data_IF_616377720145
#
_entry.id   IF_616377720145
#
_cell.length_a   1.000
_cell.length_b   1.000
_cell.length_c   1.000
_cell.angle_alpha   90.00
_cell.angle_beta   90.00
_cell.angle_gamma   90.00
#
_symmetry.space_group_name_H-M   'P 1'
#
loop_
_entity.id
_entity.type
_entity.pdbx_description
1 polymer ?
#
# COMPACT_ATOMS: atom_id res chain seq x y z
N UNK A 1 -41.32 -40.52 -37.52
CA UNK A 1 -40.20 -39.93 -37.87
C UNK A 1 -40.33 -38.48 -37.92
N UNK A 2 -41.65 -37.73 -37.95
CA UNK A 2 -41.19 -36.40 -37.79
C UNK A 2 -40.63 -36.20 -36.26
N UNK A 3 -40.90 -36.82 -34.55
CA UNK A 3 -40.49 -35.93 -33.75
C UNK A 3 -38.60 -36.40 -33.49
N UNK A 4 -38.17 -37.10 -34.24
CA UNK A 4 -37.06 -37.08 -33.64
C UNK A 4 -36.37 -35.92 -34.58
N UNK A 5 -36.97 -35.20 -35.55
CA UNK A 5 -35.99 -33.76 -36.24
C UNK A 5 -36.50 -33.06 -35.83
N UNK A 6 -37.98 -32.60 -34.54
CA UNK A 6 -38.08 -31.24 -33.98
C UNK A 6 -36.78 -31.38 -32.60
N UNK A 7 -36.80 -32.88 -32.10
CA UNK A 7 -35.81 -32.74 -30.97
C UNK A 7 -34.34 -32.16 -31.29
N UNK A 8 -34.01 -32.64 -32.83
CA UNK A 8 -32.50 -32.36 -32.71
C UNK A 8 -32.75 -30.69 -33.35
N UNK A 9 -33.34 -30.30 -33.81
CA UNK A 9 -33.49 -29.12 -34.22
C UNK A 9 -33.57 -28.05 -33.13
N UNK A 10 -35.23 -28.64 -32.42
CA UNK A 10 -34.31 -27.85 -31.17
C UNK A 10 -32.96 -28.06 -30.02
N UNK A 11 -32.07 -29.09 -30.06
CA UNK A 11 -31.01 -29.24 -29.72
C UNK A 11 -29.97 -28.46 -29.73
N UNK A 12 -30.04 -28.07 -31.34
CA UNK A 12 -28.92 -27.62 -32.24
C UNK A 12 -29.55 -25.72 -31.98
N UNK A 13 -30.39 -25.69 -31.59
CA UNK A 13 -30.86 -23.77 -31.64
C UNK A 13 -30.58 -23.83 -30.12
N UNK A 14 -30.62 -24.66 -28.59
CA UNK A 14 -30.14 -24.31 -27.83
C UNK A 14 -28.35 -24.31 -27.38
N UNK A 15 -27.69 -25.00 -28.30
CA UNK A 15 -26.14 -25.06 -28.23
C UNK A 15 -25.36 -23.67 -28.92
N UNK A 16 -26.76 -22.65 -29.52
CA UNK A 16 -26.35 -21.73 -30.43
C UNK A 16 -26.51 -20.54 -29.67
N UNK A 17 -27.16 -21.15 -27.77
CA UNK A 17 -27.75 -19.73 -26.89
C UNK A 17 -27.09 -20.46 -26.04
N UNK A 18 -26.37 -21.21 -25.93
CA UNK A 18 -25.15 -21.20 -24.42
C UNK A 18 -24.02 -20.92 -24.54
N UNK A 19 -23.33 -19.80 -25.38
CA UNK A 19 -22.06 -19.54 -25.08
C UNK A 19 -22.12 -18.45 -24.13
N UNK A 20 -21.88 -19.41 -22.46
CA UNK A 20 -21.61 -18.50 -21.62
C UNK A 20 -20.49 -17.34 -22.10
N UNK A 21 -20.54 -16.65 -21.62
CA UNK A 21 -19.67 -15.50 -21.43
C UNK A 21 -18.65 -15.80 -20.63
N UNK A 22 -17.11 -15.64 -21.44
CA UNK A 22 -15.77 -16.23 -20.58
C UNK A 22 -16.18 -15.44 -19.58
N UNK A 23 -15.96 -15.73 -17.97
CA UNK A 23 -16.54 -15.42 -16.83
C UNK A 23 -14.87 -14.49 -16.71
N UNK A 24 -14.75 -13.61 -15.31
CA UNK A 24 -13.20 -12.90 -15.70
C UNK A 24 -11.80 -13.95 -15.60
N UNK A 25 -11.24 -13.56 -16.78
CA UNK A 25 -9.66 -14.62 -16.14
C UNK A 25 -8.79 -13.20 -16.09
N UNK A 26 -8.45 -13.58 -14.75
CA UNK A 26 -7.07 -13.19 -14.52
C UNK A 26 -6.09 -12.89 -15.32
N UNK A 27 -5.34 -11.60 -15.57
CA UNK A 27 -4.19 -11.40 -16.38
C UNK A 27 -3.37 -12.50 -16.26
N UNK A 28 -2.77 -12.94 -17.52
CA UNK A 28 -1.38 -14.13 -17.47
C UNK A 28 -0.49 -12.87 -18.50
N UNK A 29 0.79 -13.66 -17.91
CA UNK A 29 1.98 -12.59 -18.68
C UNK A 29 2.15 -12.70 -20.62
N UNK A 30 1.95 -11.94 -20.62
CA UNK A 30 1.48 -11.75 -22.32
C UNK A 30 2.62 -12.56 -23.62
N UNK A 31 3.80 -12.48 -22.88
CA UNK A 31 5.04 -12.44 -23.31
C UNK A 31 6.17 -10.80 -23.75
N UNK A 32 5.18 -10.16 -23.53
CA UNK A 32 5.86 -8.80 -23.87
C UNK A 32 7.01 -8.52 -22.96
N UNK A 33 8.06 -8.21 -23.19
CA UNK A 33 9.51 -7.34 -22.16
C UNK A 33 8.80 -5.88 -22.13
N UNK A 34 8.84 -5.67 -20.51
CA UNK A 34 8.56 -4.27 -20.20
C UNK A 34 9.56 -3.59 -19.46
N UNK A 35 9.71 -4.82 -18.56
CA UNK A 35 10.80 -4.23 -17.42
C UNK A 35 12.15 -3.85 -17.90
N UNK A 36 12.76 -3.24 -17.51
CA UNK A 36 13.92 -1.97 -18.13
C UNK A 36 15.07 -3.06 -17.62
N UNK A 37 15.88 -3.02 -18.05
CA UNK A 37 17.21 -3.18 -17.42
C UNK A 37 18.07 -1.96 -17.24
N UNK A 38 17.82 -1.22 -16.30
CA UNK A 38 18.35 0.19 -15.93
C UNK A 38 20.41 0.33 -15.77
N UNK A 39 20.59 1.34 -16.52
CA UNK A 39 21.75 1.52 -16.56
C UNK A 39 22.65 3.06 -16.80
N UNK A 40 23.43 3.00 -16.85
CA UNK A 40 24.18 4.84 -16.75
C UNK A 40 23.73 5.32 -18.32
N UNK A 41 23.33 4.56 -19.31
CA UNK A 41 22.99 4.96 -20.45
C UNK A 41 21.43 5.34 -20.55
N UNK A 42 20.55 4.94 -19.59
CA UNK A 42 19.17 4.79 -20.05
C UNK A 42 18.41 5.32 -18.56
N UNK A 43 18.74 5.73 -17.33
CA UNK A 43 18.47 5.36 -15.91
C UNK A 43 17.60 7.10 -15.83
N UNK A 44 17.88 7.96 -16.35
CA UNK A 44 17.81 8.86 -16.44
C UNK A 44 16.68 9.49 -17.29
N UNK A 45 16.44 8.58 -18.66
CA UNK A 45 15.40 8.84 -19.71
C UNK A 45 14.16 7.69 -19.09
N UNK A 46 14.76 6.68 -18.16
CA UNK A 46 13.80 6.02 -17.05
C UNK A 46 12.58 6.88 -16.05
N UNK A 47 13.02 7.85 -15.41
CA UNK A 47 12.94 8.76 -13.95
C UNK A 47 12.19 9.49 -14.99
N UNK A 48 12.30 10.13 -16.33
CA UNK A 48 11.51 11.56 -17.28
C UNK A 48 10.80 10.76 -17.89
N UNK A 49 10.25 9.32 -18.60
CA UNK A 49 9.46 8.88 -19.20
C UNK A 49 8.39 8.51 -18.33
N UNK A 50 8.25 8.51 -16.92
CA UNK A 50 6.86 7.74 -16.23
C UNK A 50 6.63 8.27 -15.15
N UNK A 51 5.82 8.39 -14.92
CA UNK A 51 5.62 9.17 -13.33
C UNK A 51 5.48 8.29 -12.27
N UNK A 52 5.81 7.49 -12.34
CA UNK A 52 6.25 6.56 -10.95
C UNK A 52 6.85 5.49 -11.82
N UNK A 53 8.56 5.17 -11.33
CA UNK A 53 9.41 4.24 -11.86
C UNK A 53 9.56 3.34 -10.82
N UNK A 54 9.52 1.68 -11.05
CA UNK A 54 9.77 0.74 -9.97
C UNK A 54 10.77 -0.09 -10.31
N UNK A 55 11.97 0.25 -9.58
CA UNK A 55 13.08 -0.33 -9.69
C UNK A 55 12.89 -1.68 -8.87
N UNK A 56 13.43 -2.64 -9.40
CA UNK A 56 14.12 -3.56 -8.35
C UNK A 56 15.38 -3.76 -8.31
N UNK A 57 15.96 -3.30 -7.35
CA UNK A 57 17.80 -4.05 -7.09
C UNK A 57 18.11 -5.28 -6.82
N UNK A 58 18.79 -5.89 -7.61
CA UNK A 58 19.15 -7.34 -7.67
C UNK A 58 20.61 -7.24 -7.41
N UNK A 59 21.15 -8.29 -6.57
CA UNK A 59 22.29 -9.05 -6.80
C UNK A 59 22.52 -9.55 -8.77
N UNK A 60 24.44 -9.75 -8.48
CA UNK A 60 24.35 -9.95 -10.07
C UNK A 60 23.88 -11.52 -10.46
N UNK A 61 23.66 -11.74 -11.54
CA UNK A 61 23.50 -13.06 -12.24
C UNK A 61 24.35 -13.85 -11.03
N UNK A 62 23.69 -15.00 -10.82
CA UNK A 62 24.19 -16.23 -9.53
C UNK A 62 24.44 -17.02 -10.99
N UNK A 63 26.23 -18.03 -10.44
CA UNK A 63 26.40 -18.70 -11.19
C UNK A 63 25.56 -20.07 -10.47
N UNK A 64 24.43 -20.56 -9.68
CA UNK A 64 24.08 -21.47 -9.10
C UNK A 64 22.65 -21.55 -10.24
N UNK A 65 21.81 -22.35 -11.22
CA UNK A 65 20.34 -22.59 -11.57
C UNK A 65 19.18 -22.44 -10.52
N UNK A 66 19.83 -22.57 -9.62
CA UNK A 66 17.99 -22.36 -8.59
C UNK A 66 18.15 -21.08 -8.30
N UNK A 67 19.11 -20.27 -7.84
CA UNK A 67 19.02 -18.62 -8.00
C UNK A 67 18.74 -18.10 -9.05
N UNK A 68 19.16 -18.65 -10.14
CA UNK A 68 18.69 -17.74 -11.44
C UNK A 68 17.50 -17.92 -11.64
N UNK A 69 16.73 -19.15 -11.23
CA UNK A 69 15.70 -19.25 -11.21
C UNK A 69 14.42 -18.38 -10.61
N UNK A 70 15.38 -17.92 -9.29
CA UNK A 70 14.74 -17.60 -8.98
C UNK A 70 14.68 -15.82 -9.12
N UNK A 71 15.54 -15.05 -9.55
CA UNK A 71 15.83 -13.53 -10.54
C UNK A 71 14.58 -13.45 -11.63
N UNK A 72 14.78 -15.08 -12.21
CA UNK A 72 13.57 -14.88 -13.62
C UNK A 72 12.11 -14.88 -13.04
N UNK A 73 11.91 -15.84 -11.57
CA UNK A 73 10.76 -15.54 -11.10
C UNK A 73 10.37 -14.48 -10.59
N UNK A 74 11.02 -13.39 -10.01
CA UNK A 74 10.78 -12.27 -9.71
C UNK A 74 10.80 -11.42 -10.97
N UNK A 75 11.42 -11.71 -12.05
CA UNK A 75 11.30 -10.88 -13.56
C UNK A 75 10.03 -10.79 -14.01
N UNK A 76 9.37 -12.18 -13.80
CA UNK A 76 8.40 -12.49 -14.34
C UNK A 76 6.91 -12.15 -13.07
N UNK A 77 7.22 -11.89 -11.79
CA UNK A 77 6.20 -10.96 -11.14
C UNK A 77 6.54 -9.26 -11.97
N UNK A 78 7.31 -8.75 -11.45
CA UNK A 78 7.71 -7.42 -12.20
C UNK A 78 7.03 -7.23 -13.89
N UNK A 79 6.83 -8.26 -14.63
CA UNK A 79 6.87 -8.08 -15.86
C UNK A 79 5.23 -8.59 -16.00
N UNK A 80 4.88 -9.09 -15.01
CA UNK A 80 2.88 -9.09 -14.39
C UNK A 80 2.12 -8.19 -14.25
N UNK A 81 3.22 -7.34 -13.09
CA UNK A 81 2.50 -6.01 -12.76
C UNK A 81 3.14 -4.89 -13.69
N UNK A 82 4.03 -4.76 -14.62
CA UNK A 82 4.09 -4.02 -15.52
C UNK A 82 2.75 -3.96 -16.46
N UNK A 83 2.48 -5.40 -17.02
CA UNK A 83 1.43 -5.43 -17.85
C UNK A 83 0.29 -5.01 -17.59
N UNK A 84 -0.12 -5.32 -16.01
CA UNK A 84 -1.35 -4.51 -15.60
C UNK A 84 -1.47 -3.14 -15.68
N UNK A 85 -0.33 -2.30 -15.04
CA UNK A 85 0.08 -1.25 -14.73
C UNK A 85 0.19 -0.06 -16.12
N UNK A 86 0.31 -0.97 -17.35
CA UNK A 86 1.22 -0.10 -18.23
C UNK A 86 -0.06 0.89 -19.08
N UNK A 87 -1.51 1.06 -18.57
CA UNK A 87 -2.54 1.61 -19.13
C UNK A 87 -2.21 3.31 -17.85
N UNK A 88 -1.65 3.01 -16.57
CA UNK A 88 -1.70 4.16 -15.78
C UNK A 88 -0.33 4.69 -15.58
N UNK A 89 0.54 4.28 -17.06
CA UNK A 89 1.84 4.99 -17.00
C UNK A 89 2.95 4.88 -15.94
N UNK A 90 2.55 3.53 -15.21
CA UNK A 90 3.56 3.29 -14.27
C UNK A 90 4.81 2.31 -14.90
N UNK A 91 6.13 2.54 -14.87
CA UNK A 91 7.38 2.39 -15.28
C UNK A 91 7.81 0.93 -14.67
N UNK A 92 8.64 0.10 -14.84
CA UNK A 92 9.34 -1.05 -14.37
C UNK A 92 10.75 -0.61 -14.60
N UNK A 93 11.43 -1.41 -13.82
CA UNK A 93 12.85 -1.93 -14.20
C UNK A 93 14.08 -2.62 -13.26
N UNK A 94 14.74 -3.20 -13.66
CA UNK A 94 15.88 -3.90 -12.82
C UNK A 94 17.08 -3.36 -12.31
N UNK A 95 18.02 -3.26 -11.36
CA UNK A 95 19.73 -2.28 -11.01
C UNK A 95 20.25 -3.76 -10.75
N UNK A 96 21.02 -3.82 -11.36
CA UNK A 96 22.38 -4.99 -11.02
C UNK A 96 22.96 -4.13 -9.97
N UNK A 97 23.65 -4.62 -8.89
CA UNK A 97 23.62 -4.18 -8.04
C UNK A 97 25.45 -4.18 -8.02
N UNK A 98 26.44 -4.81 -8.64
CA UNK A 98 27.73 -4.64 -9.26
C UNK A 98 28.03 -4.26 -10.37
N UNK A 99 26.87 -4.61 -11.70
CA UNK A 99 27.33 -3.90 -13.19
C UNK A 99 27.43 -2.63 -13.36
N UNK A 100 25.50 -2.26 -12.48
CA UNK A 100 24.99 -0.89 -12.47
C UNK A 100 25.81 -0.33 -10.75
N UNK A 101 25.97 -0.61 -10.18
CA UNK A 101 26.64 0.23 -8.81
C UNK A 101 26.70 1.43 -9.24
N UNK A 102 27.32 2.08 -9.70
CA UNK A 102 27.47 3.94 -9.98
C UNK A 102 25.55 4.59 -10.22
N UNK A 103 24.94 3.57 -10.86
CA UNK A 103 23.75 4.46 -10.71
C UNK A 103 22.79 3.69 -9.60
N UNK A 104 22.94 2.35 -9.18
CA UNK A 104 22.54 2.52 -7.77
C UNK A 104 23.11 3.23 -6.57
N UNK A 105 24.28 3.55 -6.54
CA UNK A 105 24.48 4.87 -6.05
C UNK A 105 24.03 6.52 -6.16
N UNK A 106 23.72 6.59 -7.55
CA UNK A 106 23.03 7.66 -7.44
C UNK A 106 21.72 8.15 -7.10
N UNK A 107 20.81 6.87 -7.24
CA UNK A 107 19.69 6.05 -7.13
C UNK A 107 19.30 6.15 -5.45
N UNK A 108 20.23 6.31 -4.87
CA UNK A 108 20.23 5.36 -3.56
C UNK A 108 19.30 4.33 -3.42
N UNK A 109 19.94 3.38 -4.26
CA UNK A 109 19.56 2.19 -4.11
C UNK A 109 20.65 1.42 -2.75
N UNK A 110 20.08 0.71 -1.77
CA UNK A 110 21.16 0.37 -0.44
C UNK A 110 20.80 -1.16 -0.60
N UNK A 111 19.78 -1.74 -0.24
CA UNK A 111 19.38 -3.54 0.02
C UNK A 111 18.84 -4.08 -1.03
N UNK A 112 19.74 -5.08 -1.26
CA UNK A 112 19.97 -6.03 -2.60
C UNK A 112 18.62 -6.75 -2.34
N UNK A 113 17.66 -6.91 -3.00
CA UNK A 113 16.39 -7.54 -3.24
C UNK A 113 15.15 -6.83 -2.95
N UNK A 114 15.29 -5.50 -2.69
CA UNK A 114 14.29 -4.60 -2.50
C UNK A 114 14.10 -3.93 -3.39
N UNK A 115 12.79 -3.46 -3.67
CA UNK A 115 12.16 -2.35 -4.74
C UNK A 115 11.63 -1.19 -4.40
N UNK A 116 12.69 -0.51 -5.21
CA UNK A 116 12.22 1.19 -5.03
C UNK A 116 11.59 1.73 -5.97
N UNK A 117 10.47 2.09 -5.49
CA UNK A 117 9.20 3.47 -6.28
C UNK A 117 9.74 4.78 -6.06
N UNK A 118 9.97 5.62 -7.35
CA UNK A 118 9.96 6.71 -7.43
C UNK A 118 8.70 7.68 -8.11
N UNK A 119 8.80 8.48 -7.11
CA UNK A 119 7.47 8.93 -7.44
C UNK A 119 8.10 10.47 -7.33
N UNK A 120 7.94 11.47 -8.35
CA UNK A 120 8.15 13.02 -8.60
C UNK A 120 10.01 12.72 -7.86
N UNK A 121 10.06 13.37 -6.57
CA UNK A 121 11.48 13.52 -5.81
C UNK A 121 11.79 12.49 -4.93
N UNK A 122 10.46 11.85 -4.42
CA UNK A 122 10.62 10.82 -3.50
C UNK A 122 10.57 9.51 -3.91
N UNK A 123 11.47 8.79 -3.36
CA UNK A 123 11.73 7.50 -3.35
C UNK A 123 11.18 6.70 -2.14
N UNK A 124 10.43 5.59 -2.15
CA UNK A 124 9.52 4.80 -1.29
C UNK A 124 10.49 3.53 -1.49
N UNK A 125 10.72 2.83 -0.43
CA UNK A 125 11.26 1.22 -0.56
C UNK A 125 9.58 0.69 -0.19
N UNK A 126 9.80 -0.60 -1.15
CA UNK A 126 8.56 -1.54 -0.46
C UNK A 126 9.05 -2.39 -0.09
N UNK A 127 9.14 -2.52 1.26
CA UNK A 127 9.37 -4.32 2.48
C UNK A 127 8.35 -4.35 2.81
N UNK A 128 7.77 -5.19 1.28
CA UNK A 128 6.52 -5.85 1.60
C UNK A 128 6.77 -7.28 0.60
N UNK A 129 5.89 -8.26 0.14
CA UNK A 129 5.98 -9.62 -0.47
C UNK A 129 5.84 -9.43 -1.58
N UNK A 130 7.01 -9.64 -2.42
CA UNK A 130 7.34 -9.33 -3.70
C UNK A 130 6.13 -10.19 -4.58
N UNK A 131 4.88 -10.11 -4.69
CA UNK A 131 3.95 -10.62 -5.46
C UNK A 131 3.23 -9.61 -6.55
N UNK A 132 2.77 -10.39 -7.68
CA UNK A 132 2.19 -9.07 -8.58
C UNK A 132 1.12 -8.10 -8.09
N UNK A 133 0.20 -8.94 -6.98
CA UNK A 133 -1.36 -8.34 -6.65
C UNK A 133 -0.56 -7.30 -5.47
N UNK A 134 0.32 -7.67 -4.89
CA UNK A 134 0.45 -6.86 -4.04
C UNK A 134 1.25 -5.91 -4.49
N UNK A 135 2.16 -5.95 -5.47
CA UNK A 135 2.69 -4.50 -6.11
C UNK A 135 1.96 -4.07 -6.27
N UNK A 136 0.93 -4.59 -7.22
CA UNK A 136 0.31 -3.72 -8.38
C UNK A 136 -1.17 -2.85 -7.33
N UNK A 137 -1.42 -3.39 -5.91
CA UNK A 137 -2.41 -2.83 -5.22
C UNK A 137 -1.95 -1.74 -4.17
N UNK A 138 -0.01 -2.15 -4.07
CA UNK A 138 0.86 -0.61 -3.17
C UNK A 138 0.76 0.29 -4.39
N UNK A 139 0.54 0.32 -5.51
CA UNK A 139 1.54 1.00 -6.87
C UNK A 139 0.17 2.00 -6.96
N UNK A 140 -1.25 1.08 -7.15
CA UNK A 140 -2.62 1.95 -7.09
C UNK A 140 -2.64 2.86 -5.87
N UNK A 141 -2.57 2.30 -4.90
CA UNK A 141 -2.62 3.27 -3.36
C UNK A 141 -1.90 4.44 -3.07
N UNK A 142 -0.58 4.07 -3.94
CA UNK A 142 0.77 4.78 -4.21
C UNK A 142 0.22 6.12 -5.23
N UNK A 143 -0.61 5.48 -6.32
CA UNK A 143 -0.96 6.75 -7.21
C UNK A 143 -2.15 7.62 -6.84
N UNK A 144 -2.88 7.05 -5.79
CA UNK A 144 -3.93 8.28 -5.53
C UNK A 144 -3.05 9.65 -4.23
N UNK A 145 -4.47 10.41 -3.97
CA UNK A 145 -3.58 11.75 -3.53
C UNK A 145 -3.61 11.14 -2.14
N UNK A 146 -2.42 11.61 -1.54
CA UNK A 146 -2.14 11.45 -0.06
C UNK A 146 -2.89 12.03 1.08
N UNK A 147 -4.39 12.76 0.73
CA UNK A 147 -5.07 13.05 1.56
C UNK A 147 -6.49 13.02 1.31
N UNK A 148 -7.49 11.93 1.69
CA UNK A 148 -8.71 11.97 1.67
C UNK A 148 -9.45 12.87 2.03
N UNK A 149 -10.50 13.20 1.35
CA UNK A 149 -11.18 14.46 1.66
C UNK A 149 -12.87 13.62 2.48
N UNK A 150 -13.04 13.91 3.70
CA UNK A 150 -14.45 13.54 3.59
C UNK A 150 -15.39 15.17 3.90
N UNK A 151 -16.04 14.65 3.12
CA UNK A 151 -17.47 15.46 2.90
C UNK A 151 -18.54 15.49 3.35
N UNK A 152 -19.16 14.41 3.87
CA UNK A 152 -20.32 13.72 4.21
C UNK A 152 -20.53 12.58 5.19
N UNK A 153 -21.42 12.79 5.61
CA UNK A 153 -21.37 11.54 6.78
C UNK A 153 -21.60 9.99 6.27
N UNK A 154 -21.43 9.52 5.13
CA UNK A 154 -21.48 8.42 4.74
C UNK A 154 -19.83 7.98 4.75
N UNK A 155 -19.07 9.17 3.74
CA UNK A 155 -17.53 8.89 4.06
C UNK A 155 -17.07 9.25 5.35
N UNK A 156 -17.46 9.62 6.27
CA UNK A 156 -17.30 9.73 8.09
C UNK A 156 -17.67 8.29 8.64
N UNK A 157 -18.22 7.33 7.84
CA UNK A 157 -19.39 6.79 8.28
C UNK A 157 -18.23 4.96 8.00
N UNK A 158 -17.50 5.55 6.13
CA UNK A 158 -16.45 4.67 6.27
C UNK A 158 -15.27 4.60 6.69
N UNK A 159 -14.90 5.83 7.39
CA UNK A 159 -13.40 6.40 8.11
C UNK A 159 -13.83 5.72 9.43
N UNK A 160 -14.56 5.93 10.22
CA UNK A 160 -14.49 4.90 11.31
C UNK A 160 -14.95 3.52 11.52
N UNK A 161 -15.33 2.89 10.30
CA UNK A 161 -15.24 1.47 10.07
C UNK A 161 -13.64 0.88 10.45
N UNK A 162 -12.70 1.85 9.30
CA UNK A 162 -11.44 1.64 9.48
C UNK A 162 -10.48 1.35 10.62
N UNK A 163 -10.22 0.01 11.05
CA UNK A 163 -9.92 -0.12 12.71
C UNK A 163 -8.10 -0.31 12.25
N UNK A 164 -7.90 -1.29 11.60
CA UNK A 164 -6.27 -2.26 11.71
C UNK A 164 -5.28 -1.05 10.77
N UNK A 165 -5.67 -0.07 10.44
CA UNK A 165 -4.56 1.19 9.93
C UNK A 165 -4.34 2.13 10.74
N UNK A 166 -2.81 2.90 10.70
CA UNK A 166 -3.02 4.10 11.68
C UNK A 166 -3.85 5.02 10.60
N UNK A 167 -4.24 6.01 10.99
CA UNK A 167 -5.12 6.88 10.43
C UNK A 167 -5.16 8.47 11.08
N UNK A 168 -4.80 9.69 9.85
CA UNK A 168 -5.40 10.79 10.93
C UNK A 168 -6.42 11.55 9.87
N UNK A 169 -7.27 12.49 10.69
CA UNK A 169 -8.05 13.23 10.63
C UNK A 169 -7.67 14.68 10.98
N UNK A 170 -7.78 15.83 10.14
CA UNK A 170 -7.43 17.21 10.01
C UNK A 170 -8.95 17.65 10.07
N UNK A 171 -9.21 18.82 10.58
CA UNK A 171 -10.05 20.00 9.90
C UNK A 171 -9.68 21.07 9.56
N UNK A 172 -9.41 21.69 8.60
CA UNK A 172 -8.64 22.75 7.76
C UNK A 172 -10.02 23.76 7.35
N UNK A 173 -9.36 25.00 6.92
CA UNK A 173 -10.54 25.84 6.21
C UNK A 173 -10.91 25.53 4.73
N UNK A 174 -9.96 25.16 4.33
CA UNK A 174 -10.30 25.31 2.86
C UNK A 174 -9.16 24.60 2.30
N UNK A 175 -8.83 23.24 0.57
CA UNK A 175 -7.66 23.05 0.19
C UNK A 175 -6.66 24.10 0.21
N UNK A 176 -6.81 25.57 0.29
CA UNK A 176 -5.14 26.53 -0.09
C UNK A 176 -5.17 27.07 1.21
N UNK A 177 -5.33 26.50 2.51
CA UNK A 177 -4.92 26.95 3.37
C UNK A 177 -3.72 26.52 4.25
N UNK A 178 -2.53 27.11 4.80
CA UNK A 178 -1.44 26.99 4.56
C UNK A 178 -1.18 25.49 5.47
N UNK A 179 -1.91 25.55 6.75
CA UNK A 179 -1.96 24.27 7.20
C UNK A 179 -2.53 22.67 6.92
N UNK A 180 -3.21 23.11 6.00
CA UNK A 180 -4.03 21.89 4.89
C UNK A 180 -2.41 21.51 3.82
N UNK A 181 -1.95 22.49 3.35
CA UNK A 181 -0.96 22.25 2.70
C UNK A 181 0.22 21.22 3.18
N UNK A 182 0.52 22.00 4.78
CA UNK A 182 1.71 21.30 5.61
C UNK A 182 1.06 20.35 5.82
N UNK A 183 0.13 19.82 5.86
CA UNK A 183 -0.73 18.25 6.60
C UNK A 183 -0.66 17.51 4.75
N UNK A 184 -0.98 18.04 3.95
CA UNK A 184 -0.91 17.61 2.68
C UNK A 184 0.30 16.61 2.23
N UNK A 185 1.36 18.09 2.88
CA UNK A 185 3.37 17.59 2.24
C UNK A 185 3.35 16.27 3.50
N UNK A 186 3.05 16.60 4.94
CA UNK A 186 3.50 15.70 5.54
C UNK A 186 2.46 13.86 5.16
N UNK A 187 1.77 13.79 4.65
CA UNK A 187 0.94 13.01 4.26
C UNK A 187 1.91 12.37 3.07
N UNK A 188 2.65 12.80 2.51
CA UNK A 188 3.16 12.38 1.01
C UNK A 188 4.82 11.30 1.97
N UNK A 189 4.78 12.16 2.72
CA UNK A 189 6.17 11.48 3.59
C UNK A 189 5.40 9.46 4.06
N UNK A 190 3.99 9.58 4.31
CA UNK A 190 4.06 8.43 4.77
C UNK A 190 2.80 7.94 3.74
N UNK A 191 3.01 8.02 2.92
CA UNK A 191 2.06 6.84 1.66
C UNK A 191 2.67 5.94 1.14
N UNK A 192 1.95 4.42 0.72
CA UNK A 192 0.94 4.52 1.71
C UNK A 192 0.36 4.08 2.52
N UNK A 193 1.11 3.79 2.78
CA UNK A 193 1.41 2.81 4.78
C UNK A 193 0.54 3.59 6.01
N UNK A 194 0.59 4.82 5.82
CA UNK A 194 -0.39 5.66 6.96
C UNK A 194 -2.06 6.53 5.65
N UNK A 195 -2.85 5.97 6.52
CA UNK A 195 -3.97 6.58 5.41
C UNK A 195 -4.17 8.38 6.23
N UNK A 196 -4.14 9.66 5.48
CA UNK A 196 -4.49 10.68 5.84
C UNK A 196 -5.68 11.01 5.60
N UNK A 197 -6.64 11.67 6.66
CA UNK A 197 -7.99 12.71 5.97
C UNK A 197 -8.04 13.80 6.36
N UNK A 198 -8.87 14.36 5.19
CA UNK A 198 -9.10 16.11 5.79
C UNK A 198 -10.95 16.42 5.67
N UNK A 199 -10.87 16.88 6.49
CA UNK A 199 -12.62 17.49 6.32
C UNK A 199 -12.63 19.25 6.26
N UNK A 200 -13.07 19.86 5.53
CA UNK A 200 -12.97 21.27 5.47
C UNK A 200 -15.07 21.62 5.81
N UNK A 201 -15.57 20.43 6.28
CA UNK A 201 -17.11 20.67 6.59
C UNK A 201 -17.11 20.79 8.29
N UNK A 202 -18.11 21.84 8.30
CA UNK A 202 -18.09 21.76 10.20
C UNK A 202 -18.97 20.85 10.73
N UNK A 203 -20.27 20.46 9.75
CA UNK A 203 -20.83 19.07 10.82
C UNK A 203 -19.90 17.77 10.73
N UNK A 204 -19.11 17.64 10.01
CA UNK A 204 -18.19 16.62 10.10
C UNK A 204 -16.96 16.30 11.06
N UNK A 205 -15.94 17.79 11.13
CA UNK A 205 -15.72 17.85 12.10
C UNK A 205 -16.26 17.97 13.47
N UNK A 206 -17.87 18.27 13.66
CA UNK A 206 -18.24 18.61 15.16
C UNK A 206 -18.75 16.52 15.72
N UNK A 207 -19.09 16.39 14.33
CA UNK A 207 -19.16 14.64 14.60
C UNK A 207 -17.92 14.00 15.41
N UNK A 208 -17.40 14.36 15.11
CA UNK A 208 -15.27 13.95 15.12
C UNK A 208 -14.77 14.83 16.36
N UNK A 209 -15.62 15.84 17.09
CA UNK A 209 -14.83 16.87 17.64
C UNK A 209 -14.11 17.78 17.61
N UNK A 210 -13.70 17.78 16.71
CA UNK A 210 -12.68 18.37 15.96
C UNK A 210 -12.58 20.28 16.03
N UNK A 211 -11.74 20.57 16.27
CA UNK A 211 -11.70 22.26 16.09
C UNK A 211 -10.58 22.32 14.82
N UNK A 212 -11.05 24.32 14.62
CA UNK A 212 -9.99 24.63 12.99
C UNK A 212 -8.73 24.08 13.73
N UNK A 213 -7.94 23.46 12.33
CA UNK A 213 -6.58 23.31 12.58
C UNK A 213 -6.27 22.36 13.34
N UNK A 214 -7.20 21.61 13.80
CA UNK A 214 -6.60 20.31 14.68
C UNK A 214 -6.99 18.83 13.85
N UNK A 215 -5.72 18.13 13.98
CA UNK A 215 -5.39 17.03 13.82
C UNK A 215 -5.54 15.96 15.28
N UNK A 216 -5.98 14.72 14.79
CA UNK A 216 -6.45 13.50 15.64
C UNK A 216 -5.82 12.62 14.58
N UNK A 217 -4.82 11.72 15.89
CA UNK A 217 -4.23 10.51 15.27
C UNK A 217 -4.70 9.42 15.63
N UNK A 218 -4.86 8.80 14.90
CA UNK A 218 -5.78 7.21 15.35
C UNK A 218 -4.69 5.95 15.62
N UNK A 219 -4.29 5.43 16.31
CA UNK A 219 -3.50 4.13 16.53
C UNK A 219 -4.13 3.33 16.16
N UNK A 220 -3.99 2.09 15.72
CA UNK A 220 -4.98 0.69 15.26
C UNK A 220 -5.41 0.27 16.43
N UNK A 221 -6.63 0.02 15.99
CA UNK A 221 -7.67 -0.88 17.25
C UNK A 221 -7.32 0.21 17.97
N UNK A 222 -7.41 1.11 18.70
CA UNK A 222 -8.14 2.36 19.78
C UNK A 222 -9.37 2.97 19.23
N UNK A 223 -10.12 2.98 20.13
CA UNK A 223 -11.35 3.73 20.03
C UNK A 223 -11.15 5.32 19.79
N UNK A 224 -10.05 5.70 20.73
CA UNK A 224 -10.51 7.21 20.85
C UNK A 224 -9.06 7.27 20.30
N UNK A 225 -8.97 8.70 19.53
CA UNK A 225 -7.63 9.01 18.92
C UNK A 225 -6.88 9.57 20.01
N UNK A 226 -5.66 10.26 19.75
CA UNK A 226 -4.42 11.08 20.24
C UNK A 226 -4.80 12.61 19.68
N UNK A 227 -5.08 13.51 20.17
CA UNK A 227 -5.15 14.53 19.59
C UNK A 227 -3.53 15.41 19.72
N UNK A 228 -3.28 15.61 18.22
CA UNK A 228 -1.88 16.29 18.04
C UNK A 228 -1.17 17.71 18.71
N UNK A 229 -0.52 17.64 19.76
CA UNK A 229 -0.30 18.99 20.51
C UNK A 229 0.18 20.07 20.09
N UNK A 230 0.01 21.79 20.54
CA UNK A 230 0.51 22.51 20.18
C UNK A 230 0.18 23.00 18.71
N UNK A 231 -1.31 22.84 18.36
CA UNK A 231 -1.77 23.54 16.62
C UNK A 231 -1.33 25.01 16.67
N UNK A 232 -1.30 25.62 15.70
CA UNK A 232 -1.58 24.70 14.22
C UNK A 232 -0.17 24.12 13.44
N UNK A 233 -0.09 23.11 12.93
CA UNK A 233 0.91 21.88 13.22
C UNK A 233 2.31 22.28 11.61
N UNK A 234 3.29 22.30 11.86
CA UNK A 234 4.03 22.24 10.50
C UNK A 234 4.08 20.75 9.72
N UNK A 235 4.63 21.01 8.43
CA UNK A 235 5.17 19.32 8.39
C UNK A 235 6.03 18.77 8.74
N UNK A 236 6.95 19.45 9.87
CA UNK A 236 7.86 18.43 10.38
C UNK A 236 7.81 18.46 11.80
N UNK A 237 6.48 18.79 12.75
CA UNK A 237 5.85 18.67 13.44
C UNK A 237 4.74 17.44 13.23
N UNK A 238 4.09 17.30 12.51
CA UNK A 238 3.11 16.26 12.20
C UNK A 238 3.92 15.19 11.78
N UNK A 239 5.26 14.93 11.15
CA UNK A 239 6.00 14.05 10.39
C UNK A 239 6.94 13.93 12.14
N UNK A 240 7.56 14.45 12.68
CA UNK A 240 8.04 14.10 13.94
C UNK A 240 7.44 13.18 14.93
N UNK A 241 6.22 13.86 15.18
CA UNK A 241 4.73 13.19 15.90
C UNK A 241 4.53 11.62 15.34
N UNK A 242 4.23 11.48 14.53
CA UNK A 242 3.83 10.19 13.14
C UNK A 242 5.10 9.21 13.93
N UNK A 243 6.22 9.83 13.63
CA UNK A 243 7.13 9.05 13.28
C UNK A 243 7.72 8.22 14.82
N UNK A 244 7.21 9.12 16.27
CA UNK A 244 7.15 8.84 17.32
C UNK A 244 6.41 8.05 17.62
N UNK A 245 5.27 7.50 17.04
CA UNK A 245 3.93 6.87 17.25
C UNK A 245 3.89 5.92 16.28
N UNK A 246 4.53 5.73 15.43
CA UNK A 246 4.54 4.56 14.46
C UNK A 246 4.42 3.00 14.59
N UNK A 247 5.01 3.02 15.62
CA UNK A 247 4.77 1.55 16.25
C UNK A 247 3.47 1.08 17.16
N UNK A 248 2.64 0.85 16.61
CA UNK A 248 0.86 0.68 17.80
C UNK A 248 1.72 -0.38 18.58
N UNK A 249 0.33 -0.75 19.50
CA UNK A 249 0.56 -1.56 20.69
C UNK A 249 -0.24 -3.29 20.18
N UNK A 250 -1.20 -2.91 18.86
CA UNK A 250 -1.22 -3.98 17.80
C UNK A 250 -1.64 -3.53 16.72
N UNK A 251 -0.81 -4.49 15.75
CA UNK A 251 -0.64 -4.40 15.03
C UNK A 251 -0.98 -5.60 13.36
N UNK A 252 -1.28 -5.28 12.67
CA UNK A 252 -1.71 -6.45 11.84
C UNK A 252 -0.79 -6.33 10.83
N UNK A 253 -0.16 -8.00 10.41
CA UNK A 253 0.78 -7.94 9.53
C UNK A 253 0.08 -8.29 8.00
N UNK A 254 0.32 -7.31 7.39
CA UNK A 254 -0.13 -6.80 5.75
C UNK A 254 1.01 -7.44 4.89
N UNK A 255 0.76 -7.92 3.93
CA UNK A 255 1.26 -8.19 2.77
C UNK A 255 2.53 -7.13 2.04
N UNK A 256 1.96 -5.91 2.19
CA UNK A 256 2.26 -4.77 1.41
C UNK A 256 3.84 -3.99 2.80
N UNK A 257 3.75 -4.53 3.74
CA UNK A 257 4.66 -3.70 4.60
C UNK A 257 5.04 -5.09 5.95
N UNK A 258 5.03 -6.19 5.33
CA UNK A 258 5.41 -7.42 6.24
C UNK A 258 6.57 -7.75 6.98
N UNK A 259 8.14 -7.05 5.82
CA UNK A 259 9.02 -7.21 5.98
C UNK A 259 9.50 -6.15 7.17
N UNK A 260 9.17 -5.05 7.18
CA UNK A 260 9.57 -4.05 7.73
C UNK A 260 8.70 -4.05 8.85
N UNK A 261 7.84 -4.56 9.44
CA UNK A 261 6.71 -5.03 10.24
C UNK A 261 7.62 -6.29 11.16
N UNK A 262 7.97 -7.11 10.51
CA UNK A 262 9.12 -8.27 11.23
C UNK A 262 10.61 -8.21 11.67
N UNK A 263 11.13 -6.72 10.71
CA UNK A 263 12.69 -6.33 11.19
C UNK A 263 12.57 -5.43 12.63
N UNK A 264 11.14 -4.62 12.39
CA UNK A 264 10.72 -4.05 13.90
C UNK A 264 10.31 -4.67 15.08
N UNK A 265 11.81 -5.64 15.60
CA UNK A 265 11.44 -6.23 16.96
C UNK A 265 11.27 -5.33 18.15
N UNK A 266 10.79 -6.00 19.08
CA UNK A 266 10.77 -5.45 20.59
C UNK A 266 11.99 -6.42 21.70
N UNK A 267 12.99 -5.63 21.04
CA UNK A 267 14.72 -6.04 21.75
C UNK A 267 14.64 -7.64 21.60
N UNK A 268 14.22 -7.87 20.19
CA UNK A 268 14.86 -9.59 20.27
C UNK A 268 13.92 -10.38 19.80
N UNK A 269 12.52 -9.92 20.22
CA UNK A 269 11.05 -10.70 20.26
C UNK A 269 10.08 -10.48 19.65
N UNK A 270 9.26 -11.07 19.25
CA UNK A 270 8.07 -10.03 18.54
C UNK A 270 6.79 -11.44 19.45
N UNK A 271 5.79 -10.44 19.77
CA UNK A 271 4.61 -11.47 20.67
C UNK A 271 3.12 -11.23 19.37
N UNK A 272 3.55 -12.51 18.89
CA UNK A 272 2.26 -13.20 17.95
C UNK A 272 1.38 -14.08 18.11
N UNK A 273 0.41 -13.29 17.45
CA UNK A 273 -0.86 -14.11 17.93
C UNK A 273 -1.79 -14.15 16.32
N UNK A 274 -1.96 -15.29 15.99
CA UNK A 274 -2.95 -15.44 14.97
C UNK A 274 -4.37 -15.79 15.54
N UNK A 275 -4.63 -15.09 14.53
CA UNK A 275 -6.48 -15.29 14.51
C UNK A 275 -7.51 -15.09 13.10
N UNK A 276 -7.92 -15.42 13.12
CA UNK A 276 -9.07 -15.80 11.59
C UNK A 276 -10.17 -15.03 11.56
N UNK A 277 -10.45 -14.11 11.39
CA UNK A 277 -11.03 -12.64 11.19
C UNK A 277 -12.52 -13.39 11.16
N UNK A 278 -12.50 -14.24 10.01
CA UNK A 278 -14.08 -14.48 9.21
C UNK A 278 -14.46 -16.28 10.21
N UNK A 279 -13.24 -16.48 11.06
CA UNK A 279 -13.86 -17.36 12.01
C UNK A 279 -14.61 -16.79 12.99
N UNK A 280 -15.30 -17.48 13.40
CA UNK A 280 -16.28 -16.77 15.07
C UNK A 280 -15.26 -17.13 15.91
N UNK A 281 -14.71 -18.00 15.84
CA UNK A 281 -13.39 -18.14 17.53
C UNK A 281 -12.08 -17.36 17.32
N UNK A 282 -11.50 -17.01 16.35
CA UNK A 282 -10.70 -16.29 14.97
C UNK A 282 -11.15 -15.45 15.59
N UNK A 283 -12.38 -14.31 15.54
CA UNK A 283 -13.12 -13.37 15.79
C UNK A 283 -13.23 -12.76 17.25
N UNK A 284 -13.94 -13.41 18.20
CA UNK A 284 -13.63 -13.29 19.74
C UNK A 284 -12.62 -13.10 20.51
N UNK A 285 -11.24 -14.04 19.94
CA UNK A 285 -9.91 -13.76 20.21
C UNK A 285 -9.47 -13.04 19.51
N UNK A 286 -9.90 -12.04 18.64
CA UNK A 286 -9.46 -10.76 18.19
C UNK A 286 -9.44 -9.77 19.04
N UNK A 287 -10.92 -9.71 19.38
CA UNK A 287 -12.00 -8.78 20.16
C UNK A 287 -11.14 -8.78 21.76
N UNK A 288 -10.46 -10.42 21.98
CA UNK A 288 -9.88 -9.68 23.39
C UNK A 288 -8.43 -9.27 23.14
N UNK A 289 -7.70 -9.49 22.02
CA UNK A 289 -6.56 -9.14 21.97
C UNK A 289 -6.82 -7.31 22.00
N UNK A 290 -7.51 -6.99 21.22
CA UNK A 290 -8.27 -5.46 20.76
C UNK A 290 -8.05 -4.82 22.67
N UNK A 291 -8.87 -5.70 23.28
CA UNK A 291 -9.30 -4.94 24.46
C UNK A 291 -7.87 -5.23 25.71
N UNK A 292 -7.03 -6.22 25.26
CA UNK A 292 -5.25 -6.42 26.06
C UNK A 292 -4.79 -5.04 25.50
N UNK A 293 -4.75 -4.90 24.24
CA UNK A 293 -4.32 -4.06 23.71
C UNK A 293 -4.39 -2.44 24.31
N UNK A 294 -5.80 -2.31 24.40
CA UNK A 294 -6.17 -0.63 24.89
C UNK A 294 -5.99 -0.69 26.65
N UNK A 295 -6.22 -1.80 27.11
CA UNK A 295 -5.81 -1.79 28.63
C UNK A 295 -3.62 -1.12 28.48
N UNK A 296 -3.50 -1.60 27.64
CA UNK A 296 -1.99 -1.69 27.85
C UNK A 296 -1.19 -0.24 27.06
N UNK A 297 -1.58 0.45 26.41
CA UNK A 297 -1.23 0.83 24.76
C UNK A 297 -0.55 2.04 25.45
N UNK A 298 -0.23 2.25 27.08
CA UNK A 298 0.11 3.34 27.43
C UNK A 298 1.79 2.74 28.23
N UNK A 299 2.02 1.08 27.92
CA UNK A 299 3.10 0.63 28.56
C UNK A 299 4.40 0.68 27.44
N UNK A 300 5.47 1.37 27.99
CA UNK A 300 6.28 1.44 27.39
C UNK A 300 7.09 0.80 26.88
N UNK A 301 7.11 -0.78 27.53
CA UNK A 301 7.82 -1.98 27.31
C UNK A 301 6.89 -2.80 26.21
N UNK A 302 6.00 -1.94 25.84
CA UNK A 302 5.22 -2.99 24.82
C UNK A 302 5.46 -1.67 23.30
N UNK A 303 6.43 -0.63 23.63
CA UNK A 303 6.53 0.92 22.18
C UNK A 303 7.94 0.64 22.01
#
# INVERSE_FOLDING_TARGET
MQITWILLLASLGLSTLASAEKGLEFPRYDGKDRVLDINEKNYHKGLKKYDMLCLFYHAPLPTAKELQKQLQMTELVLELAAQVLEEKGIGFGMVDSQKDAKVAKKLGLHEEGSVYVFKEDRVIEFDGLLAADTLVEFLLDLLEDPVEIIDNALELRAFDRMEEDIKLIGFFKSRDSEHYLAFQEAAEQFQPFIKFFATFEKSVAKELTLKMNEVDFYEPFMEEPVTIPDKPHSEEELVAFISEHRRPTLRKLRAEDMFETWEDDLNGIHIVAFAEEEDPDGFEFLEILKEVARDNTHNPDLR
#
